data_IF_193744867410
#
_entry.id   IF_193744867410
#
_cell.length_a   1.000
_cell.length_b   1.000
_cell.length_c   1.000
_cell.angle_alpha   90.00
_cell.angle_beta   90.00
_cell.angle_gamma   90.00
#
_symmetry.space_group_name_H-M   'P 1'
#
loop_
_entity.id
_entity.type
_entity.pdbx_description
1 polymer ?
#
# COMPACT_ATOMS: atom_id res chain seq x y z
N UNK A 1 -9.45 0.69 4.83
CA UNK A 1 -9.12 0.53 3.69
C UNK A 1 -10.78 0.28 2.97
N UNK A 2 -11.41 -1.05 3.00
CA UNK A 2 -12.80 -0.82 2.44
C UNK A 2 -13.90 -0.24 2.68
N UNK A 3 -13.26 0.74 3.83
CA UNK A 3 -14.33 1.70 4.29
C UNK A 3 -14.30 3.20 3.48
N UNK A 4 -13.41 3.44 2.82
CA UNK A 4 -12.88 4.76 1.81
C UNK A 4 -13.62 4.43 0.40
N UNK A 5 -13.84 5.75 0.28
CA UNK A 5 -14.60 5.86 -1.16
C UNK A 5 -14.02 5.70 -2.23
N UNK A 6 -14.36 4.93 -3.50
CA UNK A 6 -13.71 4.42 -4.18
C UNK A 6 -12.90 5.92 -5.20
N UNK A 7 -13.11 6.75 -5.07
CA UNK A 7 -12.64 8.31 -5.82
C UNK A 7 -11.37 8.60 -4.55
N UNK A 8 -11.56 8.33 -3.22
CA UNK A 8 -10.44 8.37 -2.77
C UNK A 8 -8.90 7.11 -2.59
N UNK A 9 -9.65 5.84 -2.71
CA UNK A 9 -8.85 4.76 -3.27
C UNK A 9 -7.95 5.09 -4.60
N UNK A 10 -8.71 5.47 -5.69
CA UNK A 10 -7.90 6.25 -6.97
C UNK A 10 -7.23 7.32 -6.45
N UNK A 11 -7.67 8.32 -5.76
CA UNK A 11 -6.60 8.90 -6.01
C UNK A 11 -5.07 8.69 -4.97
N UNK A 12 -5.40 7.49 -3.72
CA UNK A 12 -4.29 7.14 -3.22
C UNK A 12 -3.37 6.03 -4.28
N UNK A 13 -4.27 5.62 -5.49
CA UNK A 13 -3.24 5.10 -6.27
C UNK A 13 -2.32 5.52 -7.45
N UNK A 14 -3.32 6.91 -7.55
CA UNK A 14 -2.21 8.36 -8.51
C UNK A 14 -1.10 8.56 -7.42
N UNK A 15 -0.97 8.46 -6.41
CA UNK A 15 -0.03 9.02 -5.58
C UNK A 15 1.54 7.70 -5.81
N UNK A 16 1.79 6.92 -6.49
CA UNK A 16 2.65 5.89 -7.15
C UNK A 16 3.05 6.38 -8.54
N UNK A 17 2.19 7.40 -9.73
CA UNK A 17 2.69 7.53 -10.41
C UNK A 17 3.20 9.45 -10.72
N UNK A 18 3.78 9.33 -9.18
CA UNK A 18 4.47 10.62 -9.70
C UNK A 18 3.71 11.92 -9.08
N UNK A 19 2.38 11.53 -8.87
CA UNK A 19 1.58 12.65 -8.87
C UNK A 19 1.53 13.05 -7.26
N UNK A 20 2.69 14.21 -6.70
CA UNK A 20 2.95 14.95 -6.08
C UNK A 20 1.62 15.88 -5.23
N UNK A 21 0.81 16.52 -6.54
CA UNK A 21 -0.28 17.00 -5.67
C UNK A 21 -1.36 15.90 -5.44
N UNK A 22 -1.24 14.76 -5.82
CA UNK A 22 -2.25 14.13 -5.05
C UNK A 22 -2.27 13.79 -3.50
N UNK A 23 -0.98 13.63 -3.44
CA UNK A 23 -0.06 12.94 -2.19
C UNK A 23 -0.54 14.20 -1.10
N UNK A 24 -0.43 15.49 -2.11
CA UNK A 24 -0.32 16.88 -0.85
C UNK A 24 -1.85 16.81 -0.43
N UNK A 25 -2.94 16.74 -1.66
CA UNK A 25 -4.33 16.93 -1.45
C UNK A 25 -4.81 15.65 -0.40
N UNK A 26 -4.24 14.36 -0.58
CA UNK A 26 -4.71 13.66 0.28
C UNK A 26 -4.55 13.58 2.13
N UNK A 27 -3.27 14.66 2.09
CA UNK A 27 -2.39 15.14 3.52
C UNK A 27 -3.52 16.01 4.32
N UNK A 28 -3.78 17.00 3.29
CA UNK A 28 -4.47 18.02 3.67
C UNK A 28 -5.91 17.91 3.91
N UNK A 29 -6.90 17.39 2.92
CA UNK A 29 -8.01 16.42 2.96
C UNK A 29 -8.76 15.72 3.55
N UNK A 30 -7.97 15.58 4.67
CA UNK A 30 -8.48 14.40 5.82
C UNK A 30 -8.29 13.01 5.62
N UNK A 31 -7.46 12.79 4.52
CA UNK A 31 -6.58 11.51 4.36
C UNK A 31 -5.04 11.19 4.65
N UNK A 32 -4.35 11.85 5.93
CA UNK A 32 -2.84 11.92 5.91
C UNK A 32 -2.45 10.25 6.34
N UNK A 33 -3.27 9.20 6.57
CA UNK A 33 -2.74 7.90 6.54
C UNK A 33 -2.50 7.47 5.34
N UNK A 34 -3.85 8.32 4.61
CA UNK A 34 -3.36 7.25 3.08
C UNK A 34 -2.24 7.66 2.49
N UNK A 35 -1.81 9.26 2.50
CA UNK A 35 -0.71 10.30 2.45
C UNK A 35 0.24 9.61 3.05
N UNK A 36 0.57 8.98 4.14
CA UNK A 36 1.53 8.10 4.98
C UNK A 36 1.67 7.05 4.29
N UNK A 37 0.94 6.15 4.08
CA UNK A 37 0.65 4.84 3.94
C UNK A 37 1.35 4.47 1.78
N UNK A 38 1.48 5.66 1.46
CA UNK A 38 1.88 5.98 0.30
C UNK A 38 3.52 6.17 0.21
N UNK A 39 3.66 7.16 0.97
CA UNK A 39 5.11 7.37 1.74
C UNK A 39 5.87 6.45 2.26
N UNK A 40 4.99 5.10 2.90
CA UNK A 40 5.80 4.49 3.11
C UNK A 40 6.30 3.24 2.82
N UNK A 41 5.29 2.87 1.64
CA UNK A 41 5.68 2.21 0.83
C UNK A 41 6.37 2.52 -0.11
N UNK A 42 6.54 3.75 -0.26
CA UNK A 42 7.72 4.21 -1.06
C UNK A 42 9.03 4.09 -0.59
N UNK A 43 9.30 3.80 0.69
CA UNK A 43 10.26 3.50 1.30
C UNK A 43 10.95 4.36 2.00
N UNK A 44 9.98 5.62 2.50
CA UNK A 44 9.88 6.50 4.09
C UNK A 44 9.84 6.20 5.42
N UNK A 45 10.81 5.89 6.04
CA UNK A 45 10.78 5.49 7.44
C UNK A 45 9.87 6.50 8.58
N UNK A 46 9.91 7.65 7.90
CA UNK A 46 9.46 8.86 8.99
C UNK A 46 8.00 8.51 8.64
N UNK A 47 7.70 8.47 7.59
CA UNK A 47 6.02 7.76 7.48
C UNK A 47 5.30 7.00 8.18
N UNK A 48 6.36 5.48 8.03
CA UNK A 48 5.89 4.53 8.66
C UNK A 48 6.25 4.62 10.08
N UNK A 49 6.63 5.20 10.79
CA UNK A 49 7.09 5.95 11.89
C UNK A 49 5.64 6.57 12.88
N UNK A 50 5.65 7.60 11.67
CA UNK A 50 4.15 8.36 11.63
C UNK A 50 3.05 7.64 12.19
N UNK A 51 2.82 6.75 11.19
CA UNK A 51 1.56 5.31 10.99
C UNK A 51 1.47 4.75 12.39
N UNK A 52 2.38 4.08 12.76
CA UNK A 52 2.64 3.60 14.20
C UNK A 52 2.16 4.77 14.88
N UNK A 53 2.84 6.16 15.07
CA UNK A 53 2.61 6.71 16.52
C UNK A 53 0.72 7.24 16.20
N UNK A 54 0.83 7.30 14.83
CA UNK A 54 -0.90 8.21 14.72
C UNK A 54 -1.95 6.80 14.74
N UNK A 55 -2.03 6.21 15.95
CA UNK A 55 -3.14 4.85 16.10
C UNK A 55 -3.38 4.34 14.29
N UNK A 56 -2.49 4.14 13.52
CA UNK A 56 -2.49 3.77 11.86
C UNK A 56 -1.90 2.34 11.97
N UNK A 57 -1.20 1.63 12.97
CA UNK A 57 -0.53 0.05 13.24
C UNK A 57 -0.51 -0.67 11.86
N UNK A 58 -2.38 -0.69 11.64
CA UNK A 58 -2.71 -1.55 10.75
C UNK A 58 -1.53 -1.50 9.17
N UNK A 59 -1.91 0.01 8.91
CA UNK A 59 -1.26 0.22 7.66
C UNK A 59 0.71 0.34 7.89
N UNK A 60 1.04 0.59 8.65
CA UNK A 60 2.28 -0.28 8.78
C UNK A 60 2.68 -1.40 8.64
N UNK A 61 1.87 -2.23 8.84
CA UNK A 61 1.96 -3.47 8.98
C UNK A 61 1.91 -3.86 7.63
N UNK A 62 0.47 -3.35 7.39
CA UNK A 62 0.32 -3.46 5.56
C UNK A 62 1.52 -3.16 5.24
N UNK A 63 2.22 -2.34 4.77
CA UNK A 63 3.65 -1.71 4.03
C UNK A 63 5.02 -2.93 4.75
N UNK A 64 4.86 -3.19 5.59
CA UNK A 64 5.93 -4.33 5.51
C UNK A 64 5.30 -5.86 5.41
N UNK A 65 4.12 -6.12 5.39
CA UNK A 65 3.75 -7.40 4.48
C UNK A 65 3.68 -7.27 3.16
N UNK A 66 3.83 -6.41 2.67
CA UNK A 66 3.83 -6.21 0.76
C UNK A 66 5.57 -6.07 1.07
N UNK A 67 6.35 -5.61 1.97
CA UNK A 67 7.33 -6.03 1.82
C UNK A 67 7.95 -7.07 2.51
N UNK A 68 7.66 -8.16 2.45
CA UNK A 68 7.32 -9.62 2.46
C UNK A 68 8.42 -10.09 4.00
N UNK A 69 7.95 -8.91 4.61
CA UNK A 69 8.30 -8.69 6.28
C UNK A 69 7.67 -9.94 7.22
N UNK A 70 8.06 -11.05 7.41
CA UNK A 70 7.57 -11.75 8.30
C UNK A 70 6.76 -11.35 8.91
N UNK A 71 7.40 -10.52 10.05
CA UNK A 71 6.50 -10.00 11.12
C UNK A 71 5.18 -9.16 11.44
N UNK A 72 5.38 -8.33 10.06
CA UNK A 72 4.57 -7.29 9.61
C UNK A 72 3.28 -7.86 9.71
N UNK A 73 3.89 -9.63 8.28
CA UNK A 73 2.83 -10.45 8.12
C UNK A 73 2.19 -11.10 9.12
N UNK A 74 2.39 -11.60 10.25
CA UNK A 74 2.37 -12.36 11.65
C UNK A 74 1.23 -11.70 12.42
N UNK A 75 1.66 -10.02 12.43
CA UNK A 75 1.23 -9.33 13.10
C UNK A 75 -0.07 -8.97 12.74
N UNK A 76 -0.40 -8.75 11.15
CA UNK A 76 -1.75 -8.74 10.71
C UNK A 76 -2.65 -10.01 10.94
N UNK A 77 -2.20 -11.15 11.02
CA UNK A 77 -3.00 -12.41 11.22
C UNK A 77 -3.02 -12.33 12.50
N UNK A 78 -2.49 -12.31 13.11
CA UNK A 78 -2.83 -12.16 14.78
C UNK A 78 -3.83 -11.22 15.40
N UNK A 79 -3.57 -10.20 14.74
CA UNK A 79 -4.80 -9.22 14.51
C UNK A 79 -6.09 -9.63 13.71
N UNK A 80 -6.28 -10.45 13.04
CA UNK A 80 -7.32 -10.65 12.38
C UNK A 80 -7.91 -10.03 11.13
N UNK A 81 -6.68 -9.17 10.69
CA UNK A 81 -6.79 -8.54 9.46
C UNK A 81 -6.42 -9.00 8.20
N UNK A 82 -7.43 -9.66 8.08
CA UNK A 82 -7.69 -10.55 6.58
C UNK A 82 -7.38 -9.69 5.68
N UNK A 83 -8.45 -8.91 5.63
CA UNK A 83 -8.44 -8.02 3.87
C UNK A 83 -7.06 -7.68 3.58
N UNK A 84 -5.99 -7.77 4.68
CA UNK A 84 -4.69 -6.61 4.38
C UNK A 84 -4.12 -7.63 4.31
N UNK A 85 -4.03 -8.78 5.02
CA UNK A 85 -3.42 -10.23 4.10
C UNK A 85 -3.41 -10.51 2.40
N UNK A 86 -4.63 -10.54 2.48
CA UNK A 86 -5.35 -10.26 1.04
C UNK A 86 -4.54 -9.87 0.16
N UNK A 87 -4.47 -8.32 0.54
CA UNK A 87 -4.34 -7.09 -0.19
C UNK A 87 -2.83 -7.06 -0.54
N UNK A 88 -2.28 -6.97 1.12
CA UNK A 88 -0.94 -7.53 1.15
C UNK A 88 -0.16 -8.52 -0.40
N UNK A 89 -0.54 -9.66 -0.08
CA UNK A 89 -0.68 -10.98 -1.06
C UNK A 89 -0.57 -10.40 -2.86
N UNK A 90 -2.04 -9.68 -2.86
CA UNK A 90 -1.89 -9.19 -4.25
C UNK A 90 -0.93 -8.74 -4.74
N UNK A 91 -0.45 -7.48 -4.10
CA UNK A 91 0.31 -6.06 -4.38
C UNK A 91 1.90 -7.54 -4.67
N UNK A 92 1.93 -8.79 -4.17
CA UNK A 92 2.75 -9.23 -3.99
C UNK A 92 2.88 -10.21 -5.70
N UNK A 93 1.68 -10.35 -6.16
CA UNK A 93 1.03 -11.03 -7.55
C UNK A 93 0.91 -12.41 -6.91
N UNK A 94 0.26 -12.62 -5.89
CA UNK A 94 -0.21 -13.43 -5.41
C UNK A 94 -1.79 -14.14 -5.84
N UNK A 95 -1.29 -15.37 -7.01
CA UNK A 95 -2.99 -16.15 -7.77
C UNK A 95 -4.03 -16.16 -6.96
N UNK A 96 -3.91 -16.69 -5.63
CA UNK A 96 -5.29 -16.72 -4.97
C UNK A 96 -5.90 -15.79 -4.17
N UNK A 97 -4.84 -14.97 -4.04
CA UNK A 97 -5.44 -13.30 -3.53
C UNK A 97 -5.78 -12.49 -4.58
N UNK A 98 -5.37 -12.64 -5.79
CA UNK A 98 -5.56 -11.82 -7.13
C UNK A 98 -7.19 -12.43 -7.42
N UNK A 99 -7.44 -13.69 -7.31
CA UNK A 99 -8.59 -14.60 -7.47
C UNK A 99 -9.79 -13.78 -6.58
N UNK A 100 -9.49 -14.36 -4.88
CA UNK A 100 -10.28 -13.49 -4.22
C UNK A 100 -10.86 -12.05 -4.40
N UNK A 101 -9.95 -11.63 -4.86
CA UNK A 101 -10.84 -9.71 -5.39
C UNK A 101 -11.44 -9.86 -6.39
N UNK A 102 -11.05 -10.61 -7.50
CA UNK A 102 -11.79 -10.69 -8.16
C UNK A 102 -13.26 -11.21 -8.16
N UNK A 103 -13.10 -12.14 -7.80
CA UNK A 103 -14.31 -12.93 -7.29
C UNK A 103 -15.75 -11.92 -6.00
N UNK A 104 -14.97 -11.52 -5.64
CA UNK A 104 -15.87 -10.51 -4.37
C UNK A 104 -15.86 -9.18 -5.45
N UNK A 105 -15.91 -8.73 -6.43
CA UNK A 105 -16.42 -7.33 -7.35
C UNK A 105 -15.05 -6.41 -6.49
N UNK A 106 -14.15 -6.58 -5.85
CA UNK A 106 -12.90 -5.52 -5.50
C UNK A 106 -11.78 -5.02 -6.69
N UNK A 107 -12.11 -4.61 -7.78
CA UNK A 107 -11.52 -4.30 -8.87
C UNK A 107 -10.57 -3.32 -8.58
N UNK A 108 -11.16 -2.39 -7.82
CA UNK A 108 -10.40 -1.20 -7.37
C UNK A 108 -8.78 -1.59 -6.50
N UNK A 109 -9.22 -2.84 -5.06
CA UNK A 109 -8.21 -2.90 -5.40
C UNK A 109 -6.91 -3.63 -6.12
N UNK A 110 -7.23 -4.31 -6.88
CA UNK A 110 -6.65 -5.18 -7.56
C UNK A 110 -5.75 -3.85 -8.52
N UNK A 111 -6.60 -2.98 -9.19
CA UNK A 111 -5.92 -1.70 -9.57
C UNK A 111 -4.84 -1.15 -8.61
N UNK A 112 -4.99 -0.75 -7.35
CA UNK A 112 -3.93 -0.02 -6.51
C UNK A 112 -2.92 -1.67 -6.44
N UNK A 113 -3.67 -2.78 -6.37
CA UNK A 113 -2.39 -3.77 -6.04
C UNK A 113 -1.34 -3.67 -7.75
N UNK A 114 -1.94 -3.58 -8.48
CA UNK A 114 -1.38 -3.46 -9.85
C UNK A 114 -0.28 -1.97 -10.08
N UNK A 115 -0.87 -1.03 -9.28
CA UNK A 115 -0.04 0.12 -9.48
C UNK A 115 1.21 -0.19 -8.28
N UNK A 116 1.17 -0.57 -7.01
CA UNK A 116 2.12 -0.70 -6.11
C UNK A 116 3.07 -1.32 -6.66
N UNK A 117 3.11 -2.99 -7.23
CA UNK A 117 3.80 -3.58 -7.66
C UNK A 117 4.60 -2.96 -8.64
N UNK A 118 3.88 -2.52 -9.59
CA UNK A 118 5.11 -1.76 -11.22
C UNK A 118 5.50 -0.48 -10.18
N UNK A 119 5.67 0.28 -9.09
CA UNK A 119 6.10 1.04 -8.94
C UNK A 119 7.09 0.62 -8.45
N UNK A 120 6.98 -0.57 -7.31
CA UNK A 120 7.80 -1.34 -6.63
C UNK A 120 9.04 -2.17 -7.42
N UNK A 121 8.56 -3.02 -8.48
CA UNK A 121 9.65 -3.11 -9.48
C UNK A 121 10.53 -2.59 -10.61
N UNK A 122 9.62 -0.77 -10.56
CA UNK A 122 10.87 -0.01 -11.32
C UNK A 122 11.67 0.78 -10.09
N UNK A 123 11.24 0.81 -9.30
CA UNK A 123 12.18 1.07 -7.74
C UNK A 123 13.74 -0.15 -7.94
N UNK A 124 13.14 -1.43 -7.98
CA UNK A 124 14.29 -2.52 -8.06
C UNK A 124 15.14 -2.56 -9.47
N UNK A 125 14.34 -1.94 -10.79
CA UNK A 125 15.12 -1.99 -11.59
C UNK A 125 16.07 -0.80 -12.07
N UNK A 126 15.55 0.51 -10.92
CA UNK A 126 16.58 1.41 -10.82
C UNK A 126 17.77 1.62 -10.10
N UNK A 127 17.69 0.48 -9.19
CA UNK A 127 18.69 0.39 -8.11
C UNK A 127 19.95 -0.34 -9.23
N UNK A 128 19.79 -1.21 -10.56
CA UNK A 128 20.79 -1.64 -11.44
C UNK A 128 20.98 -0.23 -12.51
N UNK A 129 20.67 0.99 -12.13
CA UNK A 129 21.42 2.39 -12.57
C UNK A 129 21.83 2.35 -12.13
N UNK A 130 23.46 2.41 -11.75
CA UNK A 130 24.38 3.24 -10.71
C UNK A 130 24.52 4.15 -11.69
N UNK A 131 24.73 5.57 -11.98
CA UNK A 131 25.57 6.40 -12.97
C UNK A 131 26.56 6.21 -12.23
N UNK A 132 27.80 5.90 -13.38
CA UNK A 132 29.24 5.95 -12.83
C UNK A 132 29.50 7.85 -13.07
#
# INVERSE_FOLDING_TARGET
MLHYPPKILMAFGETFDENEKIYNWLAQNGYPELAALSSAIRGSEEAFTWLMANKFPQLAALDGAIDKNPKAYEWLKNHKMDFLLVFADACNERKPALVWLAENNLEIFLHLAQKIKKFRDNQTFDYHKKPF
#
